data_IF_065776636537
#
_entry.id   IF_065776636537
#
_cell.length_a   1.000
_cell.length_b   1.000
_cell.length_c   1.000
_cell.angle_alpha   90.00
_cell.angle_beta   90.00
_cell.angle_gamma   90.00
#
_symmetry.space_group_name_H-M   'P 1'
#
loop_
_entity.id
_entity.type
_entity.pdbx_description
1 polymer ?
#
# COMPACT_ATOMS: atom_id res chain seq x y z
N UNK A 1 -4.89 16.82 -19.95
CA UNK A 1 -4.00 16.55 -18.85
C UNK A 1 -2.51 16.63 -18.74
N UNK A 2 -2.31 17.07 -17.70
CA UNK A 2 -0.54 17.66 -18.30
C UNK A 2 0.42 16.54 -17.95
N UNK A 3 1.04 16.31 -18.60
CA UNK A 3 1.98 14.77 -18.14
C UNK A 3 2.74 15.45 -17.25
N UNK A 4 3.42 14.80 -16.11
CA UNK A 4 4.35 15.01 -15.43
C UNK A 4 5.37 14.47 -15.80
N UNK A 5 6.36 14.70 -16.40
CA UNK A 5 7.62 14.20 -17.13
C UNK A 5 8.80 13.90 -16.30
N UNK A 6 9.21 12.34 -15.79
CA UNK A 6 10.28 11.98 -14.93
C UNK A 6 11.23 11.95 -15.75
N UNK A 7 12.42 12.38 -14.91
CA UNK A 7 14.03 12.44 -15.65
C UNK A 7 14.26 10.86 -15.97
N UNK A 8 15.13 10.43 -16.85
CA UNK A 8 15.59 9.17 -17.40
C UNK A 8 15.71 8.46 -15.71
N UNK A 9 17.27 9.37 -15.33
CA UNK A 9 17.87 9.09 -14.12
C UNK A 9 16.51 8.49 -12.80
N UNK A 10 15.83 9.63 -12.58
CA UNK A 10 14.71 9.31 -11.36
C UNK A 10 13.91 8.21 -11.89
N UNK A 11 13.65 8.28 -13.09
CA UNK A 11 12.63 7.18 -13.47
C UNK A 11 13.43 5.49 -13.37
N UNK A 12 14.51 5.15 -13.52
CA UNK A 12 15.48 4.22 -13.47
C UNK A 12 15.60 3.87 -11.72
N UNK A 13 15.58 5.15 -10.98
CA UNK A 13 16.42 5.19 -9.53
C UNK A 13 14.81 4.44 -9.22
N UNK A 14 13.29 4.94 -9.84
CA UNK A 14 12.04 4.10 -9.35
C UNK A 14 12.09 2.78 -9.34
N UNK A 15 12.06 2.42 -10.75
CA UNK A 15 12.30 1.25 -11.59
C UNK A 15 13.00 0.15 -10.27
N UNK A 16 14.60 0.33 -10.28
CA UNK A 16 15.35 -0.19 -9.46
C UNK A 16 14.28 -0.46 -8.10
N UNK A 17 13.57 0.33 -7.12
CA UNK A 17 13.38 0.51 -5.96
C UNK A 17 11.38 -0.82 -6.23
N UNK A 18 11.15 -0.30 -7.11
CA UNK A 18 10.29 -1.40 -7.43
C UNK A 18 10.55 -2.68 -8.12
N UNK A 19 11.38 -2.78 -8.58
CA UNK A 19 12.55 -4.32 -8.68
C UNK A 19 12.19 -5.12 -7.39
N UNK A 20 12.56 -4.49 -6.57
CA UNK A 20 12.48 -5.23 -4.45
C UNK A 20 11.25 -5.80 -4.22
N UNK A 21 10.25 -4.89 -4.67
CA UNK A 21 8.61 -5.09 -4.26
C UNK A 21 8.15 -4.98 -3.04
N UNK A 22 9.23 -3.64 -2.00
CA UNK A 22 9.11 -4.04 -0.86
C UNK A 22 8.58 -2.13 -0.12
N UNK A 23 8.74 -1.22 -1.22
CA UNK A 23 8.88 0.04 -1.00
C UNK A 23 7.39 0.29 -1.23
N UNK A 24 6.60 1.51 -0.62
CA UNK A 24 5.37 1.98 -1.06
C UNK A 24 5.48 3.00 -1.97
N UNK A 25 4.98 3.87 -2.54
CA UNK A 25 4.85 4.80 -3.56
C UNK A 25 5.10 5.81 -2.94
N UNK A 26 4.98 6.30 -1.44
CA UNK A 26 5.32 7.18 -0.68
C UNK A 26 6.91 7.20 0.21
N UNK A 27 7.09 6.00 0.18
CA UNK A 27 8.73 5.67 0.32
C UNK A 27 9.88 5.92 -0.99
N UNK A 28 9.29 4.98 -2.28
CA UNK A 28 9.82 5.36 -3.38
C UNK A 28 9.95 7.47 -3.39
N UNK A 29 9.04 7.83 -2.74
CA UNK A 29 9.34 9.09 -3.64
C UNK A 29 10.22 10.13 -2.39
N UNK A 30 10.22 9.59 -1.50
CA UNK A 30 10.90 10.02 -0.04
C UNK A 30 12.49 9.53 -0.64
N UNK A 31 13.20 8.38 -1.25
CA UNK A 31 14.48 7.61 -1.59
C UNK A 31 14.69 8.46 -2.62
N UNK A 32 13.73 8.97 -3.71
CA UNK A 32 14.15 9.19 -4.90
C UNK A 32 14.16 10.89 -5.16
N UNK A 33 13.77 11.00 -4.12
CA UNK A 33 13.11 12.70 -3.95
C UNK A 33 12.44 13.78 -5.07
N UNK A 34 11.36 12.49 -5.33
CA UNK A 34 10.47 12.65 -6.46
C UNK A 34 9.35 13.19 -5.85
N UNK A 35 8.26 13.50 -6.23
CA UNK A 35 7.12 14.20 -5.60
C UNK A 35 5.94 12.91 -5.84
N UNK A 36 5.53 12.78 -4.85
CA UNK A 36 4.32 11.72 -4.47
C UNK A 36 3.67 11.51 -5.24
N UNK A 37 3.16 12.08 -5.86
CA UNK A 37 1.77 12.48 -7.31
C UNK A 37 2.80 11.91 -8.14
N UNK A 38 3.81 12.25 -8.52
CA UNK A 38 4.26 11.90 -9.60
C UNK A 38 4.63 10.68 -9.53
N UNK A 39 5.32 9.71 -8.28
CA UNK A 39 5.72 8.72 -8.32
C UNK A 39 3.99 7.70 -8.34
N UNK A 40 3.01 8.28 -7.82
CA UNK A 40 1.64 7.44 -8.10
C UNK A 40 1.09 7.11 -9.32
N UNK A 41 0.99 8.37 -9.83
CA UNK A 41 1.09 8.16 -11.30
C UNK A 41 1.64 7.33 -12.91
N UNK A 42 2.96 7.42 -12.04
CA UNK A 42 3.94 6.10 -13.20
C UNK A 42 3.48 4.83 -12.65
N UNK A 43 3.48 4.64 -11.30
CA UNK A 43 3.28 3.96 -10.46
C UNK A 43 1.94 2.83 -11.33
N UNK A 44 1.10 3.56 -11.32
CA UNK A 44 -0.47 3.18 -11.79
C UNK A 44 -0.78 2.78 -12.90
N UNK A 45 0.14 4.16 -13.89
CA UNK A 45 0.26 3.44 -15.25
C UNK A 45 1.22 2.18 -15.83
N UNK A 46 1.93 1.61 -14.89
CA UNK A 46 3.05 0.58 -15.29
C UNK A 46 1.91 -0.01 -14.89
N UNK A 47 1.22 -0.10 -13.95
CA UNK A 47 0.23 -1.26 -13.09
C UNK A 47 -0.43 -1.21 -14.15
N UNK A 48 -1.57 -0.87 -14.96
CA UNK A 48 -2.27 -0.72 -16.27
C UNK A 48 -1.79 -0.91 -16.81
N UNK A 49 -0.92 -0.90 -17.48
CA UNK A 49 0.08 -1.76 -18.84
C UNK A 49 0.41 -2.97 -18.54
N UNK A 50 0.48 -3.99 -17.48
CA UNK A 50 0.44 -5.04 -16.90
C UNK A 50 2.32 -5.15 -17.07
N UNK A 51 2.81 -4.20 -16.46
CA UNK A 51 4.66 -4.19 -16.21
C UNK A 51 4.47 -4.51 -15.00
N UNK A 52 3.48 -3.89 -14.05
CA UNK A 52 3.99 -4.30 -13.09
C UNK A 52 2.64 -5.33 -11.83
N UNK A 53 2.67 -5.66 -10.75
CA UNK A 53 1.63 -6.11 -10.19
C UNK A 53 1.94 -5.54 -8.63
N UNK A 54 0.67 -5.66 -8.09
CA UNK A 54 1.16 -5.49 -6.23
C UNK A 54 1.44 -6.64 -5.91
N UNK A 55 2.30 -6.53 -5.54
CA UNK A 55 3.04 -7.57 -4.69
C UNK A 55 2.53 -7.65 -3.36
N UNK A 56 2.47 -6.58 -2.23
CA UNK A 56 1.41 -6.74 -0.96
C UNK A 56 1.01 -5.59 -0.53
N UNK A 57 0.47 -5.43 0.36
CA UNK A 57 -0.31 -4.37 1.22
C UNK A 57 -0.10 -3.79 2.22
N UNK A 58 0.28 -2.60 2.50
CA UNK A 58 0.94 -2.27 4.12
C UNK A 58 -0.60 -0.97 4.39
N UNK A 59 -0.43 -1.21 5.79
CA UNK A 59 -1.69 -0.65 6.59
C UNK A 59 -0.93 0.94 6.96
N UNK A 60 -1.90 1.81 6.75
CA UNK A 60 -2.14 3.18 6.58
C UNK A 60 -1.53 3.34 8.07
N UNK A 61 -1.74 5.06 8.33
CA UNK A 61 -1.91 5.52 10.00
C UNK A 61 -3.44 4.96 10.63
N UNK A 62 -4.19 4.52 9.80
CA UNK A 62 -5.62 4.49 10.81
C UNK A 62 -5.80 3.05 10.50
N UNK A 63 -4.51 2.05 10.36
CA UNK A 63 -5.04 0.46 10.30
C UNK A 63 -5.37 -0.40 8.90
N UNK A 64 -5.89 0.38 8.18
CA UNK A 64 -6.55 0.30 7.00
C UNK A 64 -5.24 -0.67 6.04
N UNK A 65 -5.26 -1.52 4.96
CA UNK A 65 -4.82 -2.26 4.22
C UNK A 65 -5.17 -1.65 3.15
N UNK A 66 -4.89 -0.99 2.90
CA UNK A 66 -4.87 0.24 1.37
C UNK A 66 -3.27 0.71 0.61
N UNK A 67 -2.22 1.00 1.41
CA UNK A 67 -1.55 1.13 0.54
C UNK A 67 -0.79 0.32 -0.22
N UNK A 68 -0.74 0.16 -1.20
CA UNK A 68 -0.14 -0.72 -2.15
C UNK A 68 1.01 -0.79 -2.45
N UNK A 69 1.91 -2.03 -2.82
CA UNK A 69 3.27 -2.26 -2.50
C UNK A 69 3.43 -2.75 -4.01
N UNK A 70 4.19 -1.97 -4.88
CA UNK A 70 3.98 -2.45 -6.12
C UNK A 70 5.40 -2.75 -6.36
N UNK A 71 5.44 -4.41 -7.35
CA UNK A 71 6.63 -4.71 -8.03
C UNK A 71 6.87 -5.01 -9.67
N UNK A 72 7.54 -4.24 -9.95
CA UNK A 72 8.11 -4.75 -11.48
C UNK A 72 7.90 -6.14 -12.09
N UNK A 73 7.34 -6.54 -13.01
CA UNK A 73 7.16 -7.74 -13.61
C UNK A 73 5.69 -7.94 -13.44
N UNK A 74 5.55 -9.13 -14.30
CA UNK A 74 4.03 -9.90 -14.50
C UNK A 74 3.77 -10.44 -13.24
N UNK A 75 2.48 -10.58 -12.63
CA UNK A 75 2.09 -11.36 -11.70
C UNK A 75 0.82 -11.27 -11.08
N UNK A 76 0.02 -11.64 -10.10
CA UNK A 76 -1.21 -11.50 -9.45
C UNK A 76 -1.35 -10.21 -8.55
N UNK A 77 -1.92 -9.54 -8.69
CA UNK A 77 -2.28 -8.69 -7.71
C UNK A 77 -2.36 -9.53 -6.07
N UNK A 78 -1.75 -9.19 -5.36
CA UNK A 78 -1.68 -9.85 -3.82
C UNK A 78 -3.25 -9.13 -3.49
N UNK A 79 -4.06 -9.71 -2.69
CA UNK A 79 -5.38 -9.50 -1.97
C UNK A 79 -5.03 -8.99 -0.63
N UNK A 80 -5.69 -7.74 -0.28
CA UNK A 80 -5.82 -7.42 0.82
C UNK A 80 -6.28 -8.16 1.95
N UNK A 81 -5.27 -8.30 3.14
CA UNK A 81 -5.24 -8.28 4.20
C UNK A 81 -6.63 -8.36 5.20
N UNK A 82 -7.02 -7.81 4.62
CA UNK A 82 -8.21 -6.64 5.80
C UNK A 82 -10.13 -7.54 5.44
N UNK A 83 -10.14 -7.99 6.35
CA UNK A 83 -11.76 -8.41 5.97
C UNK A 83 -12.98 -7.84 5.13
N UNK A 84 -13.00 -8.09 4.05
CA UNK A 84 -13.76 -6.86 3.21
C UNK A 84 -15.36 -7.19 3.65
N UNK A 85 -15.71 -7.74 4.48
CA UNK A 85 -17.47 -8.10 5.21
C UNK A 85 -17.44 -7.32 6.12
N UNK A 86 -18.61 -6.55 6.12
CA UNK A 86 -18.63 -5.66 7.27
C UNK A 86 -18.90 -6.46 8.58
N UNK A 87 -19.96 -7.91 8.26
CA UNK A 87 -19.89 -8.51 9.37
C UNK A 87 -18.87 -9.14 10.45
N UNK A 88 -17.64 -9.36 9.35
CA UNK A 88 -16.18 -9.45 9.83
C UNK A 88 -15.85 -8.63 10.59
N UNK A 89 -15.68 -7.80 9.73
CA UNK A 89 -15.10 -6.17 10.62
C UNK A 89 -15.99 -5.86 11.74
N UNK A 90 -17.13 -6.32 11.54
CA UNK A 90 -17.55 -6.05 12.90
C UNK A 90 -17.59 -7.05 14.41
N UNK A 91 -17.68 -8.12 13.95
CA UNK A 91 -17.32 -9.60 14.93
C UNK A 91 -15.96 -9.07 15.74
N UNK A 92 -15.03 -8.71 14.53
CA UNK A 92 -13.41 -8.76 15.11
C UNK A 92 -13.28 -7.03 16.24
N UNK A 93 -14.57 -6.37 15.84
CA UNK A 93 -14.41 -5.09 16.73
C UNK A 93 -15.62 -5.50 18.28
N UNK A 94 -16.24 -5.98 17.76
CA UNK A 94 -16.90 -6.96 19.11
C UNK A 94 -16.53 -7.81 19.99
N UNK A 95 -15.32 -8.23 19.55
CA UNK A 95 -14.52 -9.50 20.62
C UNK A 95 -13.48 -8.05 21.01
N UNK A 96 -13.26 -7.35 20.24
CA UNK A 96 -11.83 -6.49 20.80
C UNK A 96 -12.43 -5.80 22.50
N UNK A 97 -14.00 -5.34 21.79
CA UNK A 97 -14.58 -4.03 22.98
C UNK A 97 -14.76 -5.52 24.14
N UNK A 98 -15.43 -6.49 23.97
CA UNK A 98 -15.76 -7.51 25.19
C UNK A 98 -14.16 -7.90 26.06
N UNK A 99 -13.13 -7.75 25.01
CA UNK A 99 -12.40 -8.32 25.36
C UNK A 99 -11.67 -7.13 26.98
N UNK A 100 -11.73 -5.76 26.18
CA UNK A 100 -11.31 -4.27 26.97
C UNK A 100 -12.12 -4.11 28.03
N UNK A 101 -13.57 -4.55 28.17
CA UNK A 101 -14.55 -4.21 28.80
C UNK A 101 -14.52 -5.40 29.91
N UNK A 102 -14.04 -6.62 29.67
CA UNK A 102 -13.44 -7.79 30.73
C UNK A 102 -11.95 -7.31 31.44
N UNK A 103 -10.96 -6.48 30.71
CA UNK A 103 -9.91 -6.23 31.39
C UNK A 103 -10.43 -5.02 32.66
N UNK A 104 -11.00 -3.93 32.20
CA UNK A 104 -11.87 -3.17 32.90
C UNK A 104 -12.29 -3.34 34.41
N UNK A 105 -13.01 -4.45 34.19
CA UNK A 105 -13.97 -5.04 35.36
C UNK A 105 -13.20 -5.74 36.19
N UNK A 106 -12.06 -5.73 35.47
CA UNK A 106 -10.89 -6.97 36.74
C UNK A 106 -10.11 -5.76 36.90
N UNK A 107 -9.67 -4.87 36.51
CA UNK A 107 -8.94 -3.80 37.08
C UNK A 107 -9.58 -2.60 37.96
N UNK A 108 -11.41 -2.69 38.29
CA UNK A 108 -12.01 -2.32 39.51
C UNK A 108 -11.79 -2.43 40.71
#
# INVERSE_FOLDING_TARGET
>A
MRQVKMGAVSYGAMCKLMCEGVYSCAEIAEMTGLHYITVLQYTREIHKAGAAHIASWETDSRGRDCVRIYKLGEGADAKRKTPRSKAVVSAAARAKRSQIDLIQRMAA
#
